data_IF_347980312273
#
_entry.id   IF_347980312273
#
_cell.length_a   1.000
_cell.length_b   1.000
_cell.length_c   1.000
_cell.angle_alpha   90.00
_cell.angle_beta   90.00
_cell.angle_gamma   90.00
#
_symmetry.space_group_name_H-M   'P 1'
#
loop_
_entity.id
_entity.type
_entity.pdbx_description
1 polymer ?
#
# COMPACT_ATOMS: atom_id res chain seq x y z
N UNK A 1 -13.74 -12.44 0.35
CA UNK A 1 -14.56 -11.55 0.87
C UNK A 1 -15.31 -12.68 1.14
N UNK A 2 -15.94 -13.76 0.53
CA UNK A 2 -16.68 -15.00 0.99
C UNK A 2 -16.99 -15.49 1.94
N UNK A 3 -15.64 -15.94 2.80
CA UNK A 3 -15.71 -16.86 4.26
C UNK A 3 -16.27 -15.63 5.28
N UNK A 4 -15.87 -14.49 5.13
CA UNK A 4 -16.54 -13.40 6.02
C UNK A 4 -17.86 -13.34 5.70
N UNK A 5 -18.46 -13.57 5.32
CA UNK A 5 -19.86 -13.34 4.80
C UNK A 5 -20.66 -14.97 4.90
N UNK A 6 -20.13 -15.56 5.42
CA UNK A 6 -20.73 -17.22 6.09
C UNK A 6 -20.67 -17.66 4.42
N UNK A 7 -20.17 -17.51 3.76
CA UNK A 7 -20.23 -18.63 2.05
C UNK A 7 -19.42 -19.22 1.88
N UNK A 8 -19.79 -20.51 1.98
CA UNK A 8 -18.75 -22.13 1.37
C UNK A 8 -17.99 -21.83 0.42
N UNK A 9 -16.95 -22.22 0.10
CA UNK A 9 -16.18 -21.78 -1.20
C UNK A 9 -16.00 -23.69 -1.04
N UNK A 10 -16.32 -23.97 -2.76
CA UNK A 10 -15.88 -25.74 -2.53
C UNK A 10 -14.80 -25.24 -3.77
N UNK A 11 -13.38 -24.75 -3.10
CA UNK A 11 -12.14 -25.16 -3.69
C UNK A 11 -11.43 -26.44 -3.10
N UNK A 12 -11.33 -27.76 -4.52
CA UNK A 12 -10.19 -28.53 -4.55
C UNK A 12 -10.44 -29.33 -3.66
N UNK A 13 -11.27 -30.39 -3.22
CA UNK A 13 -11.28 -31.03 -1.57
C UNK A 13 -10.83 -30.90 -0.40
N UNK A 14 -10.96 -29.29 -0.24
CA UNK A 14 -10.12 -29.09 1.22
C UNK A 14 -11.88 -27.85 1.76
N UNK A 15 -12.46 -28.32 2.70
CA UNK A 15 -13.19 -27.88 3.51
C UNK A 15 -12.59 -26.27 3.85
N UNK A 16 -12.76 -25.33 3.39
CA UNK A 16 -12.53 -23.87 4.48
C UNK A 16 -13.26 -24.00 5.85
N UNK A 17 -12.79 -24.09 6.75
CA UNK A 17 -13.08 -23.65 8.31
C UNK A 17 -13.47 -22.38 8.43
N UNK A 18 -12.45 -21.33 7.81
CA UNK A 18 -13.25 -20.25 8.04
C UNK A 18 -14.62 -19.90 7.80
N UNK A 19 -15.36 -20.43 7.25
CA UNK A 19 -16.72 -20.00 6.76
C UNK A 19 -17.14 -20.47 8.67
N UNK A 20 -16.99 -20.94 9.40
CA UNK A 20 -17.59 -21.02 10.46
C UNK A 20 -17.10 -20.59 11.63
N UNK A 21 -15.77 -20.01 11.63
CA UNK A 21 -15.04 -19.11 12.62
C UNK A 21 -16.30 -17.83 12.79
N UNK A 22 -15.99 -17.43 14.00
CA UNK A 22 -16.76 -15.83 14.50
C UNK A 22 -16.68 -14.73 13.06
N UNK A 23 -17.63 -13.87 12.97
CA UNK A 23 -17.23 -13.09 12.03
C UNK A 23 -17.28 -11.65 12.77
N UNK A 24 -16.74 -10.83 12.35
CA UNK A 24 -16.54 -9.46 12.31
C UNK A 24 -17.89 -9.02 12.60
N UNK A 25 -17.60 -7.86 14.09
CA UNK A 25 -19.24 -7.74 14.88
C UNK A 25 -19.46 -6.24 14.39
N UNK A 26 -18.17 -5.36 13.39
CA UNK A 26 -18.35 -4.68 12.89
C UNK A 26 -18.67 -4.19 11.12
N UNK A 27 -19.04 -5.08 10.45
CA UNK A 27 -18.90 -5.72 9.31
C UNK A 27 -17.56 -5.85 8.42
N UNK A 28 -17.70 -6.00 7.37
CA UNK A 28 -16.38 -6.22 6.95
C UNK A 28 -15.26 -5.69 6.52
N UNK A 29 -13.88 -6.72 7.21
CA UNK A 29 -12.43 -5.80 7.33
C UNK A 29 -12.49 -5.11 6.44
N UNK A 30 -11.79 -4.06 6.48
CA UNK A 30 -11.24 -3.21 5.35
C UNK A 30 -10.04 -4.18 4.92
N UNK A 31 -9.75 -3.89 3.63
CA UNK A 31 -8.75 -4.68 3.17
C UNK A 31 -8.29 -3.43 2.16
N UNK A 32 -6.85 -3.58 2.57
CA UNK A 32 -5.78 -2.85 2.23
C UNK A 32 -4.40 -3.20 1.10
N UNK A 33 -4.18 -2.83 0.03
CA UNK A 33 -2.78 -3.31 -0.42
C UNK A 33 -1.79 -2.03 -0.96
N UNK A 34 -0.66 -2.09 -0.96
CA UNK A 34 0.19 -1.54 -1.24
C UNK A 34 1.56 -1.95 -2.45
N UNK A 35 0.77 -2.84 -3.38
CA UNK A 35 1.31 -3.47 -4.71
C UNK A 35 1.47 -1.76 -5.81
N UNK A 36 2.95 -1.34 -5.74
CA UNK A 36 3.16 -0.27 -7.02
C UNK A 36 3.27 -1.08 -8.19
N UNK A 37 3.66 -2.25 -8.90
CA UNK A 37 3.35 -3.15 -9.56
C UNK A 37 2.27 -2.79 -11.09
N UNK A 38 2.77 -2.77 -11.85
CA UNK A 38 1.06 -2.97 -13.04
C UNK A 38 0.31 -3.71 -12.34
N UNK A 39 0.82 -5.25 -12.09
CA UNK A 39 0.25 -6.50 -11.89
C UNK A 39 -0.73 -6.58 -10.09
N UNK A 40 0.17 -5.87 -9.83
CA UNK A 40 -0.05 -5.20 -7.90
C UNK A 40 -1.37 -3.73 -7.75
N UNK A 41 -1.38 -3.82 -8.99
CA UNK A 41 -2.47 -2.28 -8.77
C UNK A 41 -3.57 -3.29 -9.56
N UNK A 42 -3.73 -4.17 -10.43
CA UNK A 42 -4.45 -4.45 -10.93
C UNK A 42 -5.58 -5.58 -10.10
N UNK A 43 -4.63 -6.28 -9.29
CA UNK A 43 -5.24 -6.92 -7.96
C UNK A 43 -6.02 -6.24 -7.03
N UNK A 44 -5.11 -5.60 -6.65
CA UNK A 44 -5.83 -4.29 -5.80
C UNK A 44 -7.44 -3.18 -6.42
N UNK A 45 -6.93 -3.17 -7.90
CA UNK A 45 -8.22 -2.63 -7.67
C UNK A 45 -9.76 -3.68 -8.03
N UNK A 46 -9.30 -4.60 -7.98
CA UNK A 46 -10.54 -6.03 -8.37
C UNK A 46 -11.00 -6.44 -6.56
N UNK A 47 -10.12 -6.31 -5.79
CA UNK A 47 -10.06 -6.62 -4.43
C UNK A 47 -9.79 -6.13 -3.22
N UNK A 48 -9.39 -4.41 -3.44
CA UNK A 48 -8.97 -3.62 -2.14
C UNK A 48 -9.73 -2.91 -2.00
N UNK A 49 -10.15 -2.07 -0.58
CA UNK A 49 -10.99 -1.21 -0.48
C UNK A 49 -9.92 -0.02 -0.67
N UNK A 50 -9.07 -0.14 0.02
CA UNK A 50 -7.57 1.07 0.02
C UNK A 50 -6.63 0.33 -0.91
N UNK A 51 -6.33 1.58 -1.68
CA UNK A 51 -4.59 1.23 -2.63
C UNK A 51 -3.66 2.46 -1.85
N UNK A 52 -2.36 1.80 -1.12
CA UNK A 52 -1.58 2.93 -0.92
C UNK A 52 -0.77 3.14 -2.30
N UNK A 53 -0.33 4.45 -2.45
CA UNK A 53 0.22 5.08 -3.55
C UNK A 53 1.41 5.80 -3.10
N UNK A 54 2.63 6.09 -3.91
CA UNK A 54 3.68 6.51 -3.57
C UNK A 54 3.74 7.13 -4.85
N UNK A 55 4.36 8.24 -4.94
CA UNK A 55 4.42 9.34 -5.92
C UNK A 55 5.29 8.63 -6.93
N UNK A 56 5.11 8.46 -8.54
CA UNK A 56 5.92 8.22 -9.01
C UNK A 56 7.76 8.67 -9.31
N UNK A 57 7.66 9.73 -9.04
CA UNK A 57 8.48 10.93 -9.08
C UNK A 57 9.02 10.90 -8.25
N UNK A 58 9.29 10.37 -6.93
CA UNK A 58 9.89 9.81 -5.58
C UNK A 58 9.28 11.05 -4.64
N UNK A 59 10.60 11.51 -3.94
CA UNK A 59 10.19 11.64 -2.54
C UNK A 59 10.08 13.44 -2.36
N UNK A 60 10.45 13.87 -3.97
CA UNK A 60 10.06 15.52 -3.50
C UNK A 60 8.80 15.58 -3.44
N UNK A 61 8.47 16.67 -2.99
CA UNK A 61 6.82 17.24 -2.63
C UNK A 61 6.19 17.74 -3.55
N UNK A 62 6.69 18.81 -4.12
CA UNK A 62 6.15 19.20 -5.33
C UNK A 62 6.17 18.02 -6.73
N UNK A 63 7.05 17.49 -7.43
CA UNK A 63 6.74 17.09 -8.07
C UNK A 63 6.29 15.88 -8.09
N UNK A 64 5.88 15.53 -6.44
CA UNK A 64 4.51 14.32 -6.16
C UNK A 64 2.90 15.00 -6.71
N UNK A 65 3.15 16.04 -5.72
CA UNK A 65 1.81 17.08 -5.95
C UNK A 65 1.55 17.04 -7.57
N UNK A 66 2.23 17.22 -8.40
CA UNK A 66 1.95 17.54 -9.72
C UNK A 66 1.60 15.42 -10.11
N UNK A 67 2.54 14.74 -9.70
CA UNK A 67 2.40 13.29 -10.61
C UNK A 67 1.58 13.00 -9.87
N UNK A 68 0.87 12.73 -8.73
CA UNK A 68 -0.01 12.23 -8.16
C UNK A 68 -2.03 12.18 -8.07
N UNK A 69 -2.15 13.22 -8.40
CA UNK A 69 -3.55 13.12 -9.39
C UNK A 69 -4.06 12.46 -10.62
N UNK A 70 -2.74 12.77 -11.83
CA UNK A 70 -2.58 11.90 -13.00
C UNK A 70 -2.75 9.99 -12.28
N UNK A 71 -1.99 9.78 -11.43
CA UNK A 71 -2.36 8.42 -10.96
C UNK A 71 -2.81 7.69 -10.20
N UNK A 72 -3.38 8.22 -9.21
CA UNK A 72 -4.63 8.37 -8.57
C UNK A 72 -6.01 8.46 -9.28
N UNK A 73 -6.16 9.20 -10.74
CA UNK A 73 -7.08 8.63 -11.16
C UNK A 73 -6.82 7.78 -12.67
N UNK A 74 -6.10 6.91 -12.83
CA UNK A 74 -6.30 5.91 -13.28
C UNK A 74 -6.00 4.56 -12.37
N UNK A 75 -5.53 4.93 -11.19
CA UNK A 75 -6.19 3.68 -10.33
C UNK A 75 -7.55 3.65 -10.02
N UNK A 76 -7.93 4.68 -9.99
CA UNK A 76 -9.85 4.86 -9.48
C UNK A 76 -10.36 4.56 -11.07
N UNK A 77 -10.08 4.61 -12.45
CA UNK A 77 -10.22 4.18 -13.68
C UNK A 77 -10.38 2.91 -13.59
N UNK A 78 -9.26 2.28 -13.30
CA UNK A 78 -9.08 0.72 -13.70
C UNK A 78 -10.10 -0.10 -12.35
N UNK A 79 -10.04 0.76 -11.39
CA UNK A 79 -10.70 -0.06 -10.15
C UNK A 79 -12.51 -0.03 -10.77
N UNK A 80 -12.98 0.84 -11.87
CA UNK A 80 -14.24 1.23 -12.34
C UNK A 80 -14.70 0.10 -13.29
N UNK A 81 -13.76 -0.21 -14.02
CA UNK A 81 -13.87 -1.30 -14.89
C UNK A 81 -14.56 -2.61 -14.26
N UNK A 82 -14.00 -2.32 -13.23
CA UNK A 82 -14.44 -3.65 -12.13
C UNK A 82 -15.77 -3.43 -11.89
N UNK A 83 -16.68 -2.23 -11.69
CA UNK A 83 -17.48 -2.08 -10.76
C UNK A 83 -17.26 -1.65 -9.37
N UNK A 84 -16.21 -1.21 -8.96
CA UNK A 84 -15.65 -0.91 -8.06
C UNK A 84 -15.14 0.60 -8.01
N UNK A 85 -15.17 1.29 -6.60
CA UNK A 85 -14.59 2.52 -5.91
C UNK A 85 -13.95 2.26 -5.03
N UNK A 86 -12.54 2.93 -5.35
CA UNK A 86 -11.61 2.62 -4.19
C UNK A 86 -10.93 3.70 -3.93
N UNK A 87 -10.35 4.05 -2.23
CA UNK A 87 -9.71 5.32 -1.75
C UNK A 87 -8.22 4.49 -2.00
N UNK A 88 -7.92 5.89 -2.36
CA UNK A 88 -6.01 5.95 -2.75
C UNK A 88 -5.71 6.56 -1.55
N UNK A 89 -4.44 6.21 -0.95
CA UNK A 89 -3.92 6.88 0.57
C UNK A 89 -2.56 6.61 0.03
N UNK A 90 -1.66 7.95 0.31
CA UNK A 90 -0.55 8.36 0.41
C UNK A 90 0.01 8.17 1.65
N UNK A 91 1.42 7.95 1.73
CA UNK A 91 1.80 7.99 3.05
C UNK A 91 3.18 8.93 2.86
N UNK A 92 2.62 10.36 3.28
CA UNK A 92 4.12 11.07 3.18
C UNK A 92 4.91 11.18 4.11
N UNK A 93 6.19 11.19 4.24
CA UNK A 93 7.27 11.65 5.09
C UNK A 93 6.44 12.96 6.10
N UNK A 94 6.41 13.41 6.88
CA UNK A 94 6.52 14.90 7.51
C UNK A 94 7.46 15.36 8.40
N UNK A 95 7.98 16.32 8.09
CA UNK A 95 8.84 16.82 9.05
C UNK A 95 8.13 18.02 9.54
N UNK A 96 7.92 18.29 11.06
CA UNK A 96 7.37 19.54 11.40
C UNK A 96 8.19 20.44 11.93
N UNK A 97 8.32 21.79 12.18
CA UNK A 97 9.60 22.48 13.01
C UNK A 97 8.73 23.79 13.62
N UNK A 98 9.13 24.51 14.02
CA UNK A 98 8.63 25.90 14.71
C UNK A 98 8.57 26.96 13.51
N UNK A 99 9.22 26.95 12.43
CA UNK A 99 9.18 27.51 11.29
C UNK A 99 9.88 26.67 9.67
N UNK A 100 9.99 27.22 8.69
CA UNK A 100 10.36 26.15 7.64
C UNK A 100 12.10 25.85 7.29
N UNK A 101 12.47 27.17 7.60
CA UNK A 101 14.24 26.87 8.03
C UNK A 101 14.66 26.16 8.59
N UNK A 102 13.63 25.72 10.27
CA UNK A 102 13.99 24.68 11.11
C UNK A 102 13.68 23.12 10.50
N UNK A 103 12.99 23.34 9.54
CA UNK A 103 12.10 21.93 8.99
C UNK A 103 13.28 21.18 8.43
N UNK A 104 13.83 21.96 7.04
CA UNK A 104 14.60 22.05 6.24
C UNK A 104 16.21 21.88 7.05
N UNK A 105 16.64 22.64 7.67
CA UNK A 105 17.77 21.95 8.23
C UNK A 105 17.58 20.60 9.08
N UNK A 106 15.99 20.55 9.56
CA UNK A 106 16.36 18.98 10.00
C UNK A 106 16.02 18.13 9.29
N UNK A 107 15.71 18.57 7.90
CA UNK A 107 15.84 17.43 6.49
C UNK A 107 17.08 17.34 6.41
N UNK A 108 18.20 18.27 6.47
CA UNK A 108 19.47 17.80 5.95
C UNK A 108 20.39 17.43 6.84
N UNK A 109 19.93 17.52 8.57
CA UNK A 109 20.81 16.87 9.36
C UNK A 109 20.13 15.16 9.39
N UNK A 110 19.38 15.18 8.97
CA UNK A 110 18.87 13.72 9.12
C UNK A 110 19.71 12.96 7.61
N UNK A 111 19.87 13.78 6.07
CA UNK A 111 20.72 13.06 5.29
C UNK A 111 22.04 12.98 5.38
N UNK A 112 22.37 13.98 6.04
CA UNK A 112 24.04 13.94 6.30
C UNK A 112 24.44 12.78 7.58
N UNK A 113 23.57 12.75 8.42
CA UNK A 113 23.27 11.45 9.60
C UNK A 113 23.42 10.08 8.94
N UNK A 114 22.54 10.00 7.53
CA UNK A 114 22.35 8.73 6.88
C UNK A 114 23.61 8.39 6.53
N UNK A 115 23.65 6.97 6.89
CA UNK A 115 24.51 6.43 5.92
C UNK A 115 24.20 5.19 5.40
N UNK A 116 24.42 5.73 3.48
CA UNK A 116 23.84 5.11 2.77
C UNK A 116 23.70 3.96 2.25
N UNK A 117 24.89 3.17 2.58
CA UNK A 117 24.98 1.68 2.59
C UNK A 117 24.08 0.74 3.76
N UNK A 118 24.04 1.56 4.65
CA UNK A 118 23.10 1.06 5.93
C UNK A 118 21.66 0.71 5.46
N UNK A 119 21.02 2.17 5.22
CA UNK A 119 19.71 2.39 4.71
C UNK A 119 19.54 1.40 3.72
N UNK A 120 20.55 1.45 2.39
CA UNK A 120 20.18 0.28 1.68
C UNK A 120 19.93 -0.99 2.09
N UNK A 121 21.01 -1.61 3.22
CA UNK A 121 20.80 -2.62 3.33
C UNK A 121 19.55 -3.12 4.33
N UNK A 122 19.22 -2.46 4.76
CA UNK A 122 17.86 -2.25 5.60
C UNK A 122 16.99 -2.15 4.82
N UNK A 123 16.49 -1.98 3.53
CA UNK A 123 15.47 -1.91 2.62
C UNK A 123 15.58 -3.51 1.48
N UNK A 124 17.29 -3.33 1.62
CA UNK A 124 17.00 -4.54 1.27
C UNK A 124 16.73 -5.71 1.62
N UNK A 125 16.67 -5.72 2.96
CA UNK A 125 16.73 -7.15 4.11
C UNK A 125 15.17 -6.96 4.15
N UNK A 126 14.63 -5.92 4.73
CA UNK A 126 13.23 -5.69 4.61
C UNK A 126 12.17 -6.42 3.13
N UNK A 127 12.84 -6.03 2.10
CA UNK A 127 12.27 -6.53 0.81
C UNK A 127 12.41 -8.19 0.91
N UNK A 128 13.41 -8.27 1.30
CA UNK A 128 14.29 -9.63 0.73
C UNK A 128 13.49 -10.67 1.79
N UNK A 129 12.99 -10.22 2.73
CA UNK A 129 11.92 -10.67 3.83
C UNK A 129 10.71 -10.80 3.09
N UNK A 130 10.01 -10.19 3.02
CA UNK A 130 9.05 -10.39 1.70
C UNK A 130 8.85 -11.35 0.14
N UNK A 131 10.03 -11.74 0.04
CA UNK A 131 10.23 -12.57 -0.85
C UNK A 131 11.09 -14.21 -0.62
N UNK A 132 10.22 -14.22 0.23
CA UNK A 132 11.03 -15.75 1.23
C UNK A 132 9.19 -16.37 1.14
N UNK A 133 8.82 -16.20 0.94
CA UNK A 133 7.36 -16.82 0.75
C UNK A 133 6.79 -17.53 -0.51
N UNK A 134 7.37 -17.69 -1.39
CA UNK A 134 7.34 -18.04 -2.63
C UNK A 134 7.71 -19.30 -3.50
N UNK A 135 8.97 -20.24 -2.43
CA UNK A 135 9.37 -20.85 -2.56
C UNK A 135 9.51 -22.43 -1.54
N UNK A 136 8.25 -22.55 -1.42
CA UNK A 136 7.63 -23.34 -0.89
C UNK A 136 6.62 -24.32 -0.82
#
# INVERSE_FOLDING_TARGET
MSAWRGRRHRADERRSFAADLPKPVHGLPVLVSAGSSPAGVAYAAQHSDIIFATASTGADPEQACVSLPAQIAAIKAQARQYGREVKVLVNPHVICRPSEREAHAWRQRILTAAEPGRVRALLADAFAAFAWKEAA
#
